data_IF_909169235460
#
_entry.id   IF_909169235460
#
_cell.length_a   1.000
_cell.length_b   1.000
_cell.length_c   1.000
_cell.angle_alpha   90.00
_cell.angle_beta   90.00
_cell.angle_gamma   90.00
#
_symmetry.space_group_name_H-M   'P 1'
#
loop_
_entity.id
_entity.type
_entity.pdbx_description
1 polymer ?
#
# COMPACT_ATOMS: atom_id res chain seq x y z
N UNK A 1 -30.88 14.17 25.13
CA UNK A 1 -31.67 14.40 24.23
C UNK A 1 -32.29 13.02 24.08
N UNK A 2 -33.71 12.97 24.39
CA UNK A 2 -34.49 12.27 24.47
C UNK A 2 -35.43 11.83 23.11
N UNK A 3 -34.80 10.52 22.17
CA UNK A 3 -35.05 9.91 21.09
C UNK A 3 -36.70 9.67 20.94
N UNK A 4 -37.25 9.58 21.98
CA UNK A 4 -38.50 9.35 22.03
C UNK A 4 -39.51 10.44 21.44
N UNK A 5 -38.56 11.88 21.54
CA UNK A 5 -39.61 12.82 21.00
C UNK A 5 -39.63 13.22 19.60
N UNK A 6 -38.80 12.71 18.98
CA UNK A 6 -38.42 12.64 17.66
C UNK A 6 -39.48 11.82 16.93
N UNK A 7 -39.27 10.32 16.95
CA UNK A 7 -40.18 9.16 16.75
C UNK A 7 -41.87 9.87 17.30
N UNK A 8 -42.42 10.91 18.10
CA UNK A 8 -44.03 11.23 18.20
C UNK A 8 -45.18 11.10 17.34
N UNK A 9 -44.32 11.22 16.29
CA UNK A 9 -45.24 10.83 14.43
C UNK A 9 -44.22 10.48 13.41
N UNK A 10 -45.14 9.09 12.90
CA UNK A 10 -44.46 8.59 11.90
C UNK A 10 -43.91 9.97 10.88
N UNK A 11 -44.54 10.72 10.84
CA UNK A 11 -44.38 11.86 9.90
C UNK A 11 -42.86 12.30 10.01
N UNK A 12 -42.50 12.37 11.34
CA UNK A 12 -41.11 12.75 12.03
C UNK A 12 -39.81 11.66 11.79
N UNK A 13 -40.37 10.33 12.05
CA UNK A 13 -39.48 9.17 11.36
C UNK A 13 -39.19 8.97 10.06
N UNK A 14 -40.56 9.34 8.82
CA UNK A 14 -40.11 9.53 7.60
C UNK A 14 -39.45 10.09 7.19
N UNK A 15 -39.58 11.45 7.59
CA UNK A 15 -38.72 12.46 7.43
C UNK A 15 -36.99 12.58 7.73
N UNK A 16 -36.70 11.81 8.92
CA UNK A 16 -35.17 11.27 9.37
C UNK A 16 -34.92 10.36 8.80
N UNK A 17 -35.72 9.46 8.18
CA UNK A 17 -35.41 8.29 7.37
C UNK A 17 -34.68 8.64 5.93
N UNK A 18 -35.52 9.56 5.29
CA UNK A 18 -35.32 10.70 4.11
C UNK A 18 -33.55 11.49 3.64
N UNK A 19 -33.66 12.08 4.84
CA UNK A 19 -33.18 13.18 5.21
C UNK A 19 -31.15 12.39 6.09
N UNK A 20 -31.69 11.52 6.44
CA UNK A 20 -29.98 10.34 7.02
C UNK A 20 -29.88 9.64 5.41
N UNK A 21 -30.99 9.32 4.97
CA UNK A 21 -30.43 8.54 3.38
C UNK A 21 -29.25 9.26 2.63
N UNK A 22 -30.14 10.61 2.63
CA UNK A 22 -29.19 12.00 2.01
C UNK A 22 -27.99 11.66 2.04
N UNK A 23 -27.83 12.12 3.56
CA UNK A 23 -26.33 12.11 4.59
C UNK A 23 -25.42 11.03 4.07
N UNK A 24 -26.13 9.61 4.13
CA UNK A 24 -25.46 8.65 3.75
C UNK A 24 -25.06 8.20 2.36
N UNK A 25 -25.89 8.57 1.72
CA UNK A 25 -25.82 9.02 0.14
C UNK A 25 -24.31 10.00 -0.15
N UNK A 26 -24.22 10.83 0.07
CA UNK A 26 -23.33 12.06 0.34
C UNK A 26 -21.79 11.80 0.99
N UNK A 27 -22.11 10.94 2.00
CA UNK A 27 -20.82 10.61 2.59
C UNK A 27 -20.45 9.19 2.29
N UNK A 28 -21.09 8.58 1.20
CA UNK A 28 -20.75 7.59 0.33
C UNK A 28 -19.75 7.88 -0.98
N UNK A 29 -19.81 9.21 -0.89
CA UNK A 29 -19.32 10.19 -2.10
C UNK A 29 -17.92 10.65 -1.73
N UNK A 30 -18.37 11.53 -0.84
CA UNK A 30 -17.32 12.15 -0.40
C UNK A 30 -16.12 12.21 0.33
N UNK A 31 -16.20 11.01 1.18
CA UNK A 31 -15.09 10.40 2.10
C UNK A 31 -14.58 9.00 1.48
N UNK A 32 -14.92 8.47 0.67
CA UNK A 32 -13.86 7.91 -0.31
C UNK A 32 -12.92 8.44 -1.24
N UNK A 33 -13.41 9.58 -1.72
CA UNK A 33 -13.24 10.19 -2.24
C UNK A 33 -11.29 10.84 -2.19
N UNK A 34 -11.36 11.55 -0.52
CA UNK A 34 -10.24 11.92 -0.59
C UNK A 34 -9.02 10.89 -0.16
N UNK A 35 -9.87 9.81 0.75
CA UNK A 35 -9.47 8.50 1.61
C UNK A 35 -8.49 7.97 0.31
N UNK A 36 -9.43 7.72 -0.86
CA UNK A 36 -8.73 6.99 -1.89
C UNK A 36 -7.39 7.81 -2.87
N UNK A 37 -7.16 8.96 -2.77
CA UNK A 37 -6.44 10.22 -3.73
C UNK A 37 -5.09 9.83 -2.33
N UNK A 38 -5.18 9.88 -1.05
CA UNK A 38 -4.42 9.38 0.13
C UNK A 38 -2.93 8.32 -0.31
N UNK A 39 -4.03 7.06 -0.48
CA UNK A 39 -4.05 5.87 -0.41
C UNK A 39 -2.76 6.23 -1.75
N UNK A 40 -3.61 6.70 -2.55
CA UNK A 40 -2.72 6.64 -4.34
C UNK A 40 -1.51 7.16 -4.25
N UNK A 41 -1.12 8.53 -3.60
CA UNK A 41 0.00 9.03 -3.56
C UNK A 41 0.87 8.23 -2.48
N UNK A 42 0.32 7.48 -1.65
CA UNK A 42 1.08 6.78 -0.54
C UNK A 42 1.79 5.84 -1.68
N UNK A 43 1.20 4.50 -2.13
CA UNK A 43 1.45 3.86 -3.63
C UNK A 43 2.32 4.01 -4.62
N UNK A 44 1.62 5.81 -4.52
CA UNK A 44 2.93 5.63 -5.80
C UNK A 44 3.90 6.23 -5.47
N UNK A 45 4.30 6.31 -3.68
CA UNK A 45 5.34 7.05 -2.96
C UNK A 45 6.68 5.62 -3.06
N UNK A 46 5.73 5.01 -2.40
CA UNK A 46 6.73 3.16 -2.04
C UNK A 46 6.40 3.00 -3.57
N UNK A 47 5.86 2.85 -4.63
CA UNK A 47 6.63 2.57 -5.92
C UNK A 47 7.35 3.01 -6.18
N UNK A 48 8.13 4.30 -5.93
CA UNK A 48 9.17 4.95 -6.54
C UNK A 48 10.70 4.68 -5.83
N UNK A 49 10.47 4.56 -4.72
CA UNK A 49 11.09 3.54 -3.85
C UNK A 49 11.51 2.35 -4.19
N UNK A 50 10.59 1.37 -4.53
CA UNK A 50 11.32 0.35 -4.99
C UNK A 50 11.81 -0.06 -6.07
N UNK A 51 11.06 0.71 -7.27
CA UNK A 51 12.33 1.18 -8.54
C UNK A 51 13.68 1.82 -8.18
N UNK A 52 13.57 2.81 -7.62
CA UNK A 52 15.04 2.81 -6.83
C UNK A 52 15.93 1.98 -6.56
N UNK A 53 15.09 1.40 -5.56
CA UNK A 53 15.53 0.45 -4.76
C UNK A 53 16.23 -0.79 -5.83
N UNK A 54 15.42 -0.96 -6.57
CA UNK A 54 15.27 -1.91 -7.58
C UNK A 54 16.69 -1.52 -8.42
N UNK A 55 16.72 -0.11 -9.16
CA UNK A 55 18.18 -0.12 -9.70
C UNK A 55 19.18 0.01 -9.16
N UNK A 56 19.13 0.15 -7.75
CA UNK A 56 20.77 0.09 -6.90
C UNK A 56 21.02 -1.23 -6.34
N UNK A 57 19.95 -2.62 -6.59
CA UNK A 57 20.09 -3.79 -6.28
C UNK A 57 21.13 -4.06 -7.58
N UNK A 58 20.60 -3.65 -8.77
CA UNK A 58 20.78 -4.26 -10.31
C UNK A 58 22.38 -3.81 -10.10
N UNK A 59 23.13 -2.31 -9.35
CA UNK A 59 23.94 -1.94 -10.07
C UNK A 59 25.03 -2.92 -8.98
N UNK A 60 24.74 -2.90 -7.74
CA UNK A 60 25.48 -3.71 -6.72
C UNK A 60 25.60 -5.36 -7.27
N UNK A 61 24.65 -5.45 -8.10
CA UNK A 61 25.40 -6.89 -8.88
C UNK A 61 26.44 -6.85 -9.88
N UNK A 62 26.15 -5.94 -10.34
CA UNK A 62 27.34 -5.54 -11.72
C UNK A 62 28.47 -5.77 -10.82
N UNK A 63 28.51 -4.66 -9.54
CA UNK A 63 29.68 -4.42 -8.54
C UNK A 63 30.51 -5.75 -8.14
N UNK A 64 29.60 -6.68 -7.54
CA UNK A 64 29.45 -7.87 -7.03
C UNK A 64 29.87 -8.82 -7.84
N UNK A 65 29.67 -8.89 -9.42
CA UNK A 65 29.83 -9.84 -10.52
C UNK A 65 31.48 -9.19 -10.79
N UNK A 66 31.71 -7.72 -11.02
CA UNK A 66 33.28 -7.50 -11.01
C UNK A 66 34.09 -7.80 -10.13
N UNK A 67 33.79 -7.71 -8.95
CA UNK A 67 34.70 -8.27 -7.42
C UNK A 67 35.03 -9.43 -7.85
N UNK A 68 33.71 -10.46 -8.19
CA UNK A 68 33.94 -11.59 -7.75
C UNK A 68 35.34 -12.12 -9.33
N UNK A 69 35.21 -11.43 -10.29
CA UNK A 69 35.92 -11.69 -11.46
C UNK A 69 37.33 -11.24 -11.46
N UNK A 70 37.44 -10.40 -10.65
CA UNK A 70 38.86 -10.13 -10.19
C UNK A 70 39.25 -10.68 -9.11
N UNK A 71 38.65 -11.42 -8.03
CA UNK A 71 38.98 -12.54 -6.95
C UNK A 71 39.83 -13.68 -7.97
N UNK A 72 38.89 -14.03 -8.99
CA UNK A 72 39.30 -15.13 -10.05
C UNK A 72 40.39 -15.35 -10.34
N UNK A 73 40.52 -13.79 -11.66
CA UNK A 73 42.18 -13.67 -11.43
C UNK A 73 43.28 -13.56 -10.54
N UNK A 74 43.22 -13.11 -9.19
CA UNK A 74 44.06 -13.16 -8.12
C UNK A 74 44.33 -14.69 -7.67
N UNK A 75 43.22 -15.18 -7.44
CA UNK A 75 43.48 -16.75 -7.33
C UNK A 75 43.95 -17.26 -8.41
N UNK A 76 44.24 -17.09 -9.82
CA UNK A 76 45.08 -18.04 -10.91
C UNK A 76 46.56 -17.19 -10.82
N UNK A 77 46.55 -15.96 -10.64
CA UNK A 77 47.89 -15.70 -10.43
C UNK A 77 48.69 -16.02 -9.00
N UNK A 78 47.90 -16.76 -7.76
CA UNK A 78 48.51 -17.06 -6.78
C UNK A 78 48.76 -18.83 -7.19
N UNK A 79 48.05 -19.22 -7.89
CA UNK A 79 48.42 -20.80 -8.62
C UNK A 79 49.66 -20.39 -9.36
N UNK A 80 49.93 -19.89 -10.28
CA UNK A 80 51.03 -19.69 -11.20
C UNK A 80 52.37 -19.32 -10.49
N UNK A 81 52.02 -18.21 -9.87
CA UNK A 81 53.30 -17.74 -8.43
C UNK A 81 53.65 -19.08 -7.99
N UNK A 82 52.94 -20.00 -7.34
CA UNK A 82 53.13 -21.29 -6.34
C UNK A 82 53.83 -21.76 -7.47
N UNK A 83 53.49 -22.27 -8.86
CA UNK A 83 53.98 -23.46 -9.91
C UNK A 83 55.11 -22.80 -10.27
N UNK A 84 55.36 -21.53 -10.48
CA UNK A 84 56.52 -21.23 -10.17
C UNK A 84 57.90 -21.32 -9.56
N UNK A 85 57.43 -21.04 -8.52
CA UNK A 85 58.19 -21.48 -7.23
C UNK A 85 58.54 -22.61 -6.75
N UNK A 86 58.02 -23.45 -7.18
CA UNK A 86 58.39 -24.98 -6.82
C UNK A 86 58.94 -25.42 -8.09
N UNK A 87 59.01 -24.46 -9.08
CA UNK A 87 60.14 -25.32 -10.29
C UNK A 87 61.89 -24.42 -10.30
N UNK A 88 61.74 -23.04 -9.88
CA UNK A 88 62.80 -22.43 -9.74
C UNK A 88 62.77 -21.93 -8.52
N UNK A 89 64.07 -22.29 -7.69
CA UNK A 89 64.42 -21.30 -6.38
C UNK A 89 65.28 -20.59 -6.31
N UNK A 90 65.94 -19.87 -7.75
CA UNK A 90 66.69 -18.89 -7.72
C UNK A 90 65.60 -17.68 -7.46
N UNK A 91 64.70 -17.39 -7.95
CA UNK A 91 63.55 -15.77 -7.67
C UNK A 91 62.81 -16.11 -6.62
N UNK A 92 62.96 -17.01 -5.53
CA UNK A 92 61.96 -17.51 -4.41
C UNK A 92 61.53 -16.14 -3.46
N UNK A 93 62.52 -15.15 -3.00
CA UNK A 93 61.86 -14.29 -2.48
C UNK A 93 61.11 -13.28 -2.57
N UNK A 94 61.61 -13.13 -4.27
CA UNK A 94 60.88 -12.42 -5.22
C UNK A 94 59.42 -12.25 -5.63
N UNK A 95 59.35 -13.88 -5.82
CA UNK A 95 58.13 -14.55 -5.92
C UNK A 95 57.21 -14.26 -4.33
N UNK A 96 57.96 -14.55 -3.10
CA UNK A 96 57.15 -14.43 -1.92
C UNK A 96 56.36 -13.08 -1.79
N UNK A 97 57.61 -12.05 -2.19
CA UNK A 97 56.59 -10.70 -2.02
C UNK A 97 55.64 -10.16 -2.94
N UNK A 98 55.60 -10.38 -4.21
CA UNK A 98 54.48 -10.74 -5.09
C UNK A 98 53.15 -11.03 -4.77
N UNK A 99 53.63 -12.78 -3.75
CA UNK A 99 52.46 -13.60 -3.54
C UNK A 99 51.51 -12.64 -1.96
N UNK A 100 52.71 -12.60 -1.39
CA UNK A 100 52.21 -11.50 -0.36
C UNK A 100 51.17 -10.22 -0.36
N UNK A 101 51.55 -9.28 -1.88
CA UNK A 101 50.74 -8.37 -2.25
C UNK A 101 49.76 -8.74 -2.91
N UNK A 102 49.60 -10.23 -3.39
CA UNK A 102 47.98 -10.68 -4.00
C UNK A 102 47.61 -10.92 -2.92
N UNK A 103 47.53 -11.48 -1.82
CA UNK A 103 46.74 -12.06 -1.15
C UNK A 103 46.72 -10.94 -0.08
N UNK A 104 47.65 -10.11 0.16
CA UNK A 104 46.55 -8.30 0.87
C UNK A 104 45.64 -8.15 -0.33
N UNK A 105 45.55 -7.73 -1.36
CA UNK A 105 44.88 -6.96 -2.36
C UNK A 105 43.11 -8.48 -2.56
N UNK A 106 43.70 -9.33 -2.61
CA UNK A 106 42.80 -10.49 -2.47
C UNK A 106 41.93 -10.38 -1.20
N UNK A 107 42.38 -10.13 0.05
CA UNK A 107 41.44 -9.83 0.73
C UNK A 107 40.85 -8.74 1.31
N UNK A 108 41.68 -7.62 0.76
CA UNK A 108 40.56 -6.25 0.72
C UNK A 108 39.37 -6.36 0.02
N UNK A 109 39.63 -7.10 -1.32
CA UNK A 109 38.79 -7.56 -2.17
C UNK A 109 37.35 -8.42 -1.54
N UNK A 110 37.48 -9.59 -1.11
CA UNK A 110 36.90 -10.55 -0.01
C UNK A 110 36.12 -9.65 0.74
N UNK A 111 36.42 -8.62 1.85
CA UNK A 111 35.73 -7.93 2.35
C UNK A 111 34.98 -6.67 1.81
N UNK A 112 35.33 -6.41 0.57
CA UNK A 112 34.60 -5.51 -0.07
C UNK A 112 33.30 -5.69 -0.41
N UNK A 113 33.94 -7.29 -1.19
CA UNK A 113 32.51 -8.19 -1.52
C UNK A 113 31.69 -8.63 -0.51
N UNK A 114 32.09 -8.93 1.16
CA UNK A 114 31.04 -9.42 1.77
C UNK A 114 29.93 -8.43 2.03
N UNK A 115 30.78 -7.02 2.20
CA UNK A 115 30.10 -6.09 2.18
C UNK A 115 28.70 -5.61 1.45
N UNK A 116 29.49 -5.74 -0.12
CA UNK A 116 28.71 -5.53 -1.11
C UNK A 116 27.27 -6.37 -0.91
N UNK A 117 27.73 -7.68 -0.88
CA UNK A 117 26.88 -8.04 -0.72
C UNK A 117 25.49 -8.50 0.14
N UNK A 118 25.86 -7.75 1.58
CA UNK A 118 25.14 -7.60 2.31
C UNK A 118 24.30 -6.30 2.34
N UNK A 119 24.80 -5.34 1.93
CA UNK A 119 23.86 -3.74 1.09
C UNK A 119 22.77 -4.94 0.19
N UNK A 120 23.09 -5.86 -1.00
CA UNK A 120 22.21 -6.32 -1.61
C UNK A 120 20.73 -7.20 -0.83
N UNK A 121 21.69 -7.45 0.20
CA UNK A 121 20.17 -8.44 1.08
C UNK A 121 19.65 -7.89 1.93
N UNK A 122 20.25 -6.62 2.45
CA UNK A 122 19.52 -5.00 3.15
C UNK A 122 18.26 -4.83 2.40
N UNK A 123 19.22 -4.29 1.10
CA UNK A 123 17.86 -3.89 0.25
C UNK A 123 16.79 -4.55 -0.44
N UNK A 124 17.13 -6.08 -0.63
CA UNK A 124 16.15 -7.09 -1.32
C UNK A 124 14.84 -6.84 -0.22
N UNK A 125 15.02 -6.89 1.33
CA UNK A 125 14.15 -6.75 2.01
C UNK A 125 13.84 -5.94 2.55
N UNK A 126 14.20 -4.76 2.24
CA UNK A 126 13.41 -3.26 2.19
C UNK A 126 12.18 -3.07 0.66
N UNK A 127 13.14 -3.70 -0.11
CA UNK A 127 12.18 -4.16 -1.43
C UNK A 127 10.92 -4.73 -1.20
N UNK A 128 11.03 -6.03 -0.43
CA UNK A 128 10.03 -7.13 -0.15
C UNK A 128 9.10 -5.98 0.46
N UNK A 129 9.26 -5.14 1.69
CA UNK A 129 8.59 -4.60 2.39
C UNK A 129 8.05 -3.77 2.13
N UNK A 130 8.76 -2.62 1.24
CA UNK A 130 8.08 -1.65 0.61
C UNK A 130 6.80 -3.00 -1.02
N UNK A 131 7.01 -3.77 -1.44
CA UNK A 131 6.33 -4.18 -2.16
C UNK A 131 4.90 -5.03 -1.59
N UNK A 132 4.79 -5.84 -0.03
CA UNK A 132 3.64 -6.11 0.81
C UNK A 132 3.01 -4.64 1.13
N UNK A 133 3.60 -3.56 1.25
CA UNK A 133 3.08 -1.86 2.00
C UNK A 133 2.04 -1.54 0.96
N UNK A 134 2.53 -1.94 -0.60
CA UNK A 134 1.63 -1.13 -1.69
C UNK A 134 0.57 -2.68 -1.66
N UNK A 135 0.63 -3.27 -1.51
CA UNK A 135 -0.02 -4.18 -2.11
C UNK A 135 -1.38 -4.13 -0.77
N UNK A 136 -0.73 -3.89 0.67
CA UNK A 136 -1.39 -3.60 1.41
C UNK A 136 -2.84 -2.18 1.83
N UNK A 137 -1.91 -1.38 1.22
CA UNK A 137 -2.43 -0.14 0.72
C UNK A 137 -3.38 -0.33 -0.42
N UNK A 138 -3.14 -1.15 -2.19
CA UNK A 138 -3.99 -1.46 -2.67
C UNK A 138 -5.30 -2.47 -2.33
N UNK A 139 -4.80 -3.10 -1.05
CA UNK A 139 -6.29 -4.04 -0.47
C UNK A 139 -7.46 -3.14 0.18
N UNK A 140 -6.44 -2.03 1.10
CA UNK A 140 -7.39 -1.26 1.68
C UNK A 140 -7.97 -0.13 0.55
N UNK A 141 -7.78 0.46 -0.65
CA UNK A 141 -8.65 1.15 -1.33
C UNK A 141 -9.38 -0.05 -2.28
N UNK A 142 -9.37 -0.85 -2.42
CA UNK A 142 -10.37 -1.62 -2.56
C UNK A 142 -11.48 -1.61 -1.51
N UNK A 143 -11.06 -2.31 -0.02
CA UNK A 143 -12.00 -2.38 0.89
C UNK A 143 -12.15 -0.97 1.44
N UNK A 144 -12.28 0.34 1.18
CA UNK A 144 -13.02 1.37 0.95
C UNK A 144 -13.76 1.56 -0.70
N UNK A 145 -13.72 1.23 -1.32
CA UNK A 145 -14.52 1.41 -2.92
C UNK A 145 -15.77 0.57 -2.27
N UNK A 146 -16.00 -1.11 -1.63
CA UNK A 146 -16.37 -1.77 -1.48
C UNK A 146 -17.45 -1.10 -0.21
N UNK A 147 -16.96 -0.55 0.66
CA UNK A 147 -17.78 0.14 1.82
C UNK A 147 -18.24 1.25 1.47
N UNK A 148 -18.16 2.06 0.74
CA UNK A 148 -18.48 3.28 0.13
C UNK A 148 -19.95 2.56 -1.06
N UNK A 149 -19.38 1.62 -1.69
CA UNK A 149 -20.82 1.00 -2.50
C UNK A 149 -21.84 1.05 -1.51
N UNK A 150 -21.40 -0.34 -0.57
CA UNK A 150 -22.57 -0.37 0.44
C UNK A 150 -23.19 0.86 0.95
N UNK A 151 -22.32 1.78 1.75
CA UNK A 151 -23.39 2.94 2.65
C UNK A 151 -24.09 3.75 1.29
N UNK A 152 -23.58 3.58 0.41
CA UNK A 152 -24.39 4.06 -1.03
C UNK A 152 -25.84 3.41 -1.24
N UNK A 153 -25.68 2.17 -1.11
CA UNK A 153 -26.72 1.49 -1.45
C UNK A 153 -27.71 1.47 -0.08
N UNK A 154 -27.13 1.43 0.86
CA UNK A 154 -27.72 1.75 2.12
C UNK A 154 -28.20 3.00 2.08
N UNK A 155 -27.73 4.09 1.98
CA UNK A 155 -28.41 5.41 1.81
C UNK A 155 -29.75 5.73 0.84
N UNK A 156 -29.37 4.84 -0.18
CA UNK A 156 -30.60 5.05 -1.64
C UNK A 156 -31.44 4.34 -1.09
N UNK A 157 -31.84 3.37 -0.65
CA UNK A 157 -32.75 2.24 0.06
C UNK A 157 -33.10 2.89 1.18
N UNK A 158 -32.78 3.65 1.82
CA UNK A 158 -33.48 4.24 3.29
C UNK A 158 -33.75 5.69 2.82
N UNK A 159 -33.62 6.61 1.97
CA UNK A 159 -33.83 7.89 1.35
C UNK A 159 -35.18 6.97 0.42
N UNK A 160 -35.21 6.43 -0.38
CA UNK A 160 -36.51 6.11 -0.93
C UNK A 160 -37.67 5.49 -0.25
N UNK A 161 -37.05 4.88 0.58
CA UNK A 161 -38.31 4.32 1.51
C UNK A 161 -38.56 5.59 2.18
N UNK A 162 -37.93 6.22 3.28
CA UNK A 162 -38.59 7.43 3.95
C UNK A 162 -38.93 8.66 2.89
N UNK A 163 -39.04 8.48 1.69
CA UNK A 163 -39.60 9.44 0.84
C UNK A 163 -41.29 8.82 0.42
N UNK A 164 -41.01 7.62 0.32
CA UNK A 164 -42.28 6.69 -0.14
C UNK A 164 -43.15 6.93 0.92
N UNK A 165 -42.86 6.13 2.20
CA UNK A 165 -43.81 6.45 3.46
C UNK A 165 -44.53 7.61 3.73
N UNK A 166 -43.20 9.04 3.59
CA UNK A 166 -44.05 10.00 3.93
C UNK A 166 -44.72 10.29 3.50
N UNK A 167 -44.62 9.98 2.01
CA UNK A 167 -45.77 10.61 0.95
C UNK A 167 -47.41 9.71 1.54
N UNK A 168 -47.04 8.74 1.46
CA UNK A 168 -48.38 7.84 2.05
C UNK A 168 -48.67 8.21 3.34
N UNK A 169 -47.85 8.76 4.29
CA UNK A 169 -48.47 9.60 5.50
C UNK A 169 -49.20 10.77 5.21
N UNK A 170 -48.67 11.45 4.84
CA UNK A 170 -49.07 12.79 4.12
C UNK A 170 -50.61 12.92 3.77
N UNK A 171 -50.79 11.91 2.40
CA UNK A 171 -52.01 11.54 1.96
C UNK A 171 -52.43 11.11 2.81
N UNK A 172 -52.79 9.74 3.91
CA UNK A 172 -53.67 9.81 4.66
C UNK A 172 -53.90 10.61 5.98
N UNK A 173 -53.15 11.19 6.56
CA UNK A 173 -53.30 12.80 6.99
C UNK A 173 -54.16 13.73 6.48
N UNK A 174 -54.01 13.92 5.29
CA UNK A 174 -55.12 14.80 4.62
C UNK A 174 -56.79 14.20 4.68
N UNK A 175 -56.83 13.19 3.78
CA UNK A 175 -57.69 12.68 3.47
C UNK A 175 -58.65 12.50 5.39
N UNK A 176 -58.16 12.02 6.01
CA UNK A 176 -58.58 12.18 7.44
C UNK A 176 -58.86 13.16 7.60
N UNK A 177 -58.15 14.49 7.49
CA UNK A 177 -58.49 15.65 8.04
C UNK A 177 -59.64 16.15 7.24
N UNK A 178 -60.23 16.03 5.59
CA UNK A 178 -60.52 16.15 5.06
C UNK A 178 -62.24 15.99 5.25
N UNK A 179 -62.07 13.97 5.70
CA UNK A 179 -63.19 13.81 6.37
C UNK A 179 -63.97 14.12 7.83
N UNK A 180 -62.62 14.64 8.83
CA UNK A 180 -63.53 15.32 10.04
C UNK A 180 -63.72 16.76 9.67
N UNK A 181 -63.25 17.62 9.08
CA UNK A 181 -63.85 18.52 8.68
C UNK A 181 -65.12 18.59 7.59
N UNK A 182 -65.45 17.50 6.88
CA UNK A 182 -66.57 17.35 6.72
C UNK A 182 -67.97 16.71 7.39
N UNK A 183 -67.34 15.84 8.95
CA UNK A 183 -68.51 15.63 9.37
C UNK A 183 -68.65 16.65 10.54
N UNK A 184 -67.42 17.53 11.05
CA UNK A 184 -68.06 18.73 11.20
C UNK A 184 -68.76 19.93 10.83
N UNK A 185 -69.35 19.77 9.38
CA UNK A 185 -70.25 20.74 8.51
C UNK A 185 -71.05 20.55 8.47
N UNK A 186 -71.37 18.85 9.07
CA UNK A 186 -72.36 18.01 9.36
C UNK A 186 -73.58 18.31 10.60
N UNK A 187 -73.07 18.23 11.47
CA UNK A 187 -73.39 18.71 12.66
C UNK A 187 -73.62 19.99 13.04
#
# INVERSE_FOLDING_TARGET
>A
MDFSSLFSSGDNLYKFLFVGGIVMFCFSMVYPLQKKQELEIEINTYNKQAEFLNQNIKDLYVKVKECKALSKTSMEDLKRLKSIKAKDNKQSKQIDIQMSTIKKTFSVQLDSLEKQQQQVTVKQIILKYNQQKINLLQEHSLAYDHYSLWLMIAGVITGVSGLFFWAISTYNSEKLKKEEIKKAQRN
#
